data_IF_101561452129
#
_entry.id   IF_101561452129
#
_cell.length_a   1.000
_cell.length_b   1.000
_cell.length_c   1.000
_cell.angle_alpha   90.00
_cell.angle_beta   90.00
_cell.angle_gamma   90.00
#
_symmetry.space_group_name_H-M   'P 1'
#
loop_
_entity.id
_entity.type
_entity.pdbx_description
1 polymer ?
#
# COMPACT_ATOMS: atom_id res chain seq x y z
N UNK A 1 -8.09 -25.17 -8.90
CA UNK A 1 -7.03 -24.34 -8.27
C UNK A 1 -5.42 -24.17 -9.13
N UNK A 2 -4.82 -23.06 -9.28
CA UNK A 2 -4.03 -22.31 -10.09
C UNK A 2 -2.93 -23.42 -11.09
N UNK A 3 -2.72 -24.79 -9.83
CA UNK A 3 -1.53 -25.89 -10.19
C UNK A 3 -2.76 -26.57 -11.37
N UNK A 4 -3.52 -26.83 -11.08
CA UNK A 4 -4.41 -27.69 -12.11
C UNK A 4 -4.27 -27.34 -13.46
N UNK A 5 -4.68 -25.82 -13.75
CA UNK A 5 -4.56 -25.19 -14.88
C UNK A 5 -3.34 -25.34 -15.60
N UNK A 6 -2.07 -24.95 -14.68
CA UNK A 6 -1.27 -25.50 -15.15
C UNK A 6 -0.26 -26.17 -16.08
N UNK A 7 -1.16 -27.80 -15.34
CA UNK A 7 -0.81 -29.25 -15.72
C UNK A 7 -1.51 -29.12 -17.49
N UNK A 8 -2.94 -28.45 -17.18
CA UNK A 8 -3.70 -28.75 -18.56
C UNK A 8 -2.87 -28.20 -19.48
N UNK A 9 -2.54 -26.99 -19.62
CA UNK A 9 -1.69 -25.80 -20.53
C UNK A 9 -0.50 -26.48 -20.76
N UNK A 10 0.18 -27.80 -19.95
CA UNK A 10 1.49 -28.30 -20.30
C UNK A 10 0.92 -29.28 -20.99
N UNK A 11 0.01 -29.75 -20.73
CA UNK A 11 -0.47 -31.41 -21.48
C UNK A 11 -1.58 -30.80 -23.05
N UNK A 12 -1.77 -29.41 -23.08
CA UNK A 12 -2.13 -28.87 -24.41
C UNK A 12 -0.98 -28.70 -25.15
N UNK A 13 0.34 -27.91 -24.73
CA UNK A 13 1.55 -27.99 -25.29
C UNK A 13 1.83 -29.20 -26.22
N UNK A 14 1.96 -29.93 -25.31
CA UNK A 14 2.52 -31.87 -25.21
C UNK A 14 1.79 -31.86 -26.96
N UNK A 15 0.20 -31.97 -26.58
CA UNK A 15 -0.76 -32.20 -27.31
C UNK A 15 -0.96 -31.59 -28.48
N UNK A 16 -0.54 -30.51 -28.88
CA UNK A 16 -0.20 -29.29 -29.76
C UNK A 16 0.89 -29.86 -30.52
N UNK A 17 2.42 -30.55 -29.94
CA UNK A 17 3.43 -30.85 -30.63
C UNK A 17 2.92 -32.00 -31.45
N UNK A 18 2.40 -32.85 -30.80
CA UNK A 18 2.08 -34.03 -31.21
C UNK A 18 1.10 -34.02 -32.48
N UNK A 19 0.61 -32.90 -32.29
CA UNK A 19 -0.72 -32.84 -33.71
C UNK A 19 -0.11 -32.00 -34.77
N UNK A 20 0.77 -30.99 -34.31
CA UNK A 20 1.56 -30.69 -35.86
C UNK A 20 3.20 -31.43 -36.16
N UNK A 21 3.23 -32.55 -35.24
CA UNK A 21 4.29 -33.33 -36.24
C UNK A 21 3.36 -34.25 -37.21
N UNK A 22 2.22 -34.26 -36.61
CA UNK A 22 1.50 -35.26 -37.50
C UNK A 22 0.98 -34.20 -39.05
N UNK A 23 0.47 -33.22 -39.13
CA UNK A 23 0.19 -32.54 -40.03
C UNK A 23 1.31 -32.27 -41.15
N UNK A 24 3.04 -32.43 -40.57
CA UNK A 24 3.94 -32.38 -41.07
C UNK A 24 4.01 -33.82 -41.61
N UNK A 25 3.53 -34.74 -41.55
CA UNK A 25 3.91 -36.10 -41.84
C UNK A 25 3.12 -36.49 -43.22
N UNK A 26 3.88 -36.98 -44.18
CA UNK A 26 3.47 -37.42 -45.78
C UNK A 26 1.95 -38.50 -45.62
N UNK A 27 1.67 -39.22 -44.85
CA UNK A 27 0.78 -39.88 -45.09
C UNK A 27 -0.20 -39.53 -44.06
N UNK A 28 -0.34 -37.99 -44.04
CA UNK A 28 -1.46 -38.03 -42.95
C UNK A 28 -2.84 -36.98 -43.89
N UNK A 29 -3.05 -37.48 -45.53
CA UNK A 29 -3.90 -37.29 -46.29
C UNK A 29 -5.10 -37.99 -45.78
N UNK A 30 -5.40 -39.17 -45.09
CA UNK A 30 -6.47 -39.37 -44.69
C UNK A 30 -7.33 -39.20 -43.40
N UNK A 31 -6.71 -37.91 -42.41
CA UNK A 31 -7.19 -37.77 -41.37
C UNK A 31 -6.75 -36.34 -41.61
N UNK A 32 -6.28 -35.46 -42.39
CA UNK A 32 -5.90 -34.55 -42.74
C UNK A 32 -6.94 -33.54 -42.18
N UNK A 33 -8.35 -33.59 -42.97
CA UNK A 33 -9.47 -32.74 -42.08
C UNK A 33 -9.39 -32.49 -40.36
N UNK A 34 -9.26 -33.86 -39.80
CA UNK A 34 -9.56 -33.98 -38.47
C UNK A 34 -8.37 -33.31 -37.30
N UNK A 35 -6.91 -33.49 -38.18
CA UNK A 35 -5.40 -33.06 -37.73
C UNK A 35 -6.06 -31.37 -37.60
N UNK A 36 -6.32 -30.97 -38.53
CA UNK A 36 -6.46 -29.61 -38.59
C UNK A 36 -7.68 -28.99 -37.94
N UNK A 37 -8.79 -29.71 -37.43
CA UNK A 37 -9.94 -28.83 -36.88
C UNK A 37 -9.18 -29.63 -35.41
N UNK A 38 -8.85 -30.49 -34.96
CA UNK A 38 -8.16 -30.45 -33.38
C UNK A 38 -6.79 -29.85 -33.60
N UNK A 39 -5.73 -29.07 -34.26
CA UNK A 39 -4.85 -27.95 -34.10
C UNK A 39 -5.89 -26.78 -33.68
N UNK A 40 -6.25 -26.79 -34.82
CA UNK A 40 -7.36 -25.04 -34.38
C UNK A 40 -7.73 -25.23 -32.85
N UNK A 41 -9.04 -26.18 -32.46
CA UNK A 41 -8.90 -26.58 -31.24
C UNK A 41 -8.28 -26.49 -30.10
N UNK A 42 -7.20 -26.77 -29.93
CA UNK A 42 -6.01 -27.04 -29.17
C UNK A 42 -5.48 -25.74 -28.77
N UNK A 43 -5.12 -25.21 -30.07
CA UNK A 43 -4.44 -23.39 -30.31
C UNK A 43 -5.88 -22.54 -29.51
N UNK A 44 -6.85 -22.58 -29.83
CA UNK A 44 -7.85 -21.17 -29.83
C UNK A 44 -8.25 -22.09 -27.82
N UNK A 45 -8.13 -22.99 -27.45
CA UNK A 45 -7.93 -23.56 -26.51
C UNK A 45 -7.00 -22.71 -25.50
N UNK A 46 -5.67 -23.13 -25.73
CA UNK A 46 -3.93 -22.28 -25.36
C UNK A 46 -4.39 -20.62 -24.84
N UNK A 47 -4.68 -20.24 -26.18
CA UNK A 47 -5.28 -19.06 -26.08
C UNK A 47 -5.77 -18.11 -24.78
N UNK A 48 -7.08 -18.65 -24.73
CA UNK A 48 -8.10 -18.60 -24.07
C UNK A 48 -8.05 -19.34 -22.65
N UNK A 49 -7.24 -19.99 -22.19
CA UNK A 49 -6.74 -20.39 -21.08
C UNK A 49 -5.72 -19.94 -20.52
N UNK A 50 -4.77 -19.05 -21.33
CA UNK A 50 -3.93 -17.74 -20.89
C UNK A 50 -4.69 -16.70 -20.54
N UNK A 51 -5.63 -16.03 -21.37
CA UNK A 51 -5.78 -14.99 -20.97
C UNK A 51 -7.03 -15.27 -19.89
N UNK A 52 -7.37 -16.44 -19.41
CA UNK A 52 -8.32 -16.58 -18.27
C UNK A 52 -7.38 -16.50 -17.39
N UNK A 53 -6.38 -16.88 -17.53
CA UNK A 53 -5.30 -16.87 -15.94
C UNK A 53 -5.20 -15.28 -16.15
N UNK A 54 -4.80 -14.57 -16.56
CA UNK A 54 -5.21 -13.10 -17.17
C UNK A 54 -5.84 -12.21 -15.77
N UNK A 55 -7.50 -12.97 -16.52
CA UNK A 55 -8.46 -12.21 -15.81
C UNK A 55 -8.65 -12.72 -14.65
N UNK A 56 -8.24 -13.61 -14.41
CA UNK A 56 -8.70 -14.01 -12.74
C UNK A 56 -7.38 -13.54 -11.94
N UNK A 57 -6.05 -13.38 -12.33
CA UNK A 57 -5.25 -12.52 -11.06
C UNK A 57 -5.87 -11.28 -11.34
N UNK A 58 -6.27 -10.86 -12.19
CA UNK A 58 -6.65 -9.41 -12.04
C UNK A 58 -8.05 -9.12 -11.33
N UNK A 59 -9.07 -9.95 -11.47
CA UNK A 59 -10.34 -10.22 -10.80
C UNK A 59 -10.18 -10.42 -9.82
N UNK A 60 -9.34 -11.19 -8.84
CA UNK A 60 -9.05 -11.25 -7.26
C UNK A 60 -8.49 -10.45 -7.04
N UNK A 61 -7.51 -9.78 -7.65
CA UNK A 61 -6.84 -7.93 -6.79
C UNK A 61 -8.07 -7.29 -6.62
N UNK A 62 -8.73 -7.16 -8.10
CA UNK A 62 -10.18 -5.69 -7.70
C UNK A 62 -10.79 -6.33 -6.75
N UNK A 63 -11.57 -7.50 -6.80
CA UNK A 63 -12.19 -8.00 -5.92
C UNK A 63 -11.74 -7.63 -4.43
N UNK A 64 -10.52 -8.13 -4.17
CA UNK A 64 -10.00 -7.37 -2.57
C UNK A 64 -10.26 -6.01 -2.38
N UNK A 65 -10.26 -4.73 -3.61
CA UNK A 65 -10.72 -3.65 -3.48
C UNK A 65 -11.74 -3.43 -3.62
N UNK A 66 -12.47 -3.58 -4.14
CA UNK A 66 -14.20 -3.41 -4.36
C UNK A 66 -15.14 -3.78 -3.43
N UNK A 67 -14.93 -5.16 -3.10
CA UNK A 67 -16.21 -6.01 -2.41
C UNK A 67 -16.39 -5.75 -1.54
N UNK A 68 -15.38 -4.86 -0.41
CA UNK A 68 -15.62 -4.50 1.06
C UNK A 68 -14.56 -3.34 1.91
N UNK A 69 -14.34 -2.16 1.22
CA UNK A 69 -13.60 -1.18 1.62
C UNK A 69 -14.24 -0.12 1.31
N UNK A 70 -13.87 0.56 1.86
CA UNK A 70 -14.47 2.25 1.48
C UNK A 70 -13.73 3.04 0.00
N UNK A 71 -12.63 2.30 -0.61
CA UNK A 71 -12.14 2.67 -2.05
C UNK A 71 -13.82 2.39 -2.35
N UNK A 72 -14.59 1.32 -2.89
CA UNK A 72 -15.47 1.23 -3.17
C UNK A 72 -16.73 2.99 -3.40
N UNK A 73 -17.03 3.23 -2.50
CA UNK A 73 -17.81 4.56 -2.04
C UNK A 73 -16.69 5.99 -2.84
N UNK A 74 -15.57 5.88 -2.96
CA UNK A 74 -14.62 6.85 -3.18
C UNK A 74 -14.44 6.60 -5.06
N UNK A 75 -14.97 5.47 -5.71
CA UNK A 75 -15.16 5.05 -6.72
C UNK A 75 -15.78 4.24 -7.24
N UNK A 76 -17.14 4.96 -7.35
CA UNK A 76 -18.59 4.36 -7.74
C UNK A 76 -18.91 3.84 -8.93
N UNK A 77 -18.25 4.44 -10.06
CA UNK A 77 -18.00 4.36 -11.44
C UNK A 77 -17.57 3.10 -11.37
N UNK A 78 -16.57 2.60 -11.12
CA UNK A 78 -15.39 1.43 -10.80
C UNK A 78 -16.21 0.01 -10.39
N UNK A 79 -16.15 0.47 -9.00
CA UNK A 79 -17.19 -0.45 -8.04
C UNK A 79 -18.24 -0.89 -9.16
N UNK A 80 -19.23 0.10 -9.46
CA UNK A 80 -20.65 -0.70 -10.78
C UNK A 80 -20.38 -1.48 -11.71
N UNK A 81 -18.82 -0.83 -12.47
CA UNK A 81 -18.24 -2.00 -13.62
C UNK A 81 -17.90 -3.57 -12.94
N UNK A 82 -17.17 -2.83 -12.20
CA UNK A 82 -16.37 -4.25 -11.40
C UNK A 82 -17.53 -5.44 -10.88
N UNK A 83 -18.61 -5.18 -10.45
CA UNK A 83 -20.09 -5.53 -9.96
C UNK A 83 -20.58 -6.67 -11.09
N UNK A 84 -20.46 -6.05 -12.47
CA UNK A 84 -21.05 -6.00 -13.81
C UNK A 84 -19.93 -7.56 -14.32
N UNK A 85 -18.57 -7.08 -14.06
CA UNK A 85 -17.84 -7.94 -14.31
C UNK A 85 -17.79 -9.19 -13.37
N UNK A 86 -18.08 -8.83 -12.05
CA UNK A 86 -18.05 -10.53 -10.96
C UNK A 86 -18.98 -11.27 -11.46
N UNK A 87 -20.56 -10.74 -11.85
CA UNK A 87 -21.22 -11.58 -12.66
C UNK A 87 -21.29 -12.29 -13.46
N UNK A 88 -20.11 -11.69 -14.40
CA UNK A 88 -19.95 -12.65 -15.61
C UNK A 88 -18.95 -13.21 -15.40
N UNK A 89 -17.91 -13.12 -14.51
CA UNK A 89 -16.81 -14.00 -13.76
C UNK A 89 -16.95 -15.41 -13.75
N UNK A 90 -18.36 -15.16 -12.65
CA UNK A 90 -19.22 -16.42 -11.98
C UNK A 90 -19.62 -17.28 -12.74
N UNK A 91 -20.63 -17.02 -13.69
CA UNK A 91 -20.93 -17.25 -15.02
C UNK A 91 -19.61 -18.38 -15.73
N UNK A 92 -18.89 -17.70 -15.83
CA UNK A 92 -17.35 -18.31 -16.77
C UNK A 92 -16.82 -19.13 -15.58
N UNK A 93 -17.15 -18.76 -14.22
CA UNK A 93 -16.80 -20.19 -13.64
C UNK A 93 -17.73 -21.48 -13.06
N UNK A 94 -19.20 -21.43 -13.43
CA UNK A 94 -20.12 -22.26 -13.46
C UNK A 94 -20.10 -22.89 -14.40
N UNK A 95 -19.42 -22.23 -15.80
CA UNK A 95 -19.40 -23.27 -17.13
C UNK A 95 -18.11 -24.03 -17.38
N UNK A 96 -17.37 -23.50 -16.75
CA UNK A 96 -16.06 -24.44 -16.19
C UNK A 96 -16.30 -26.01 -15.40
N UNK A 97 -17.14 -25.22 -14.39
CA UNK A 97 -17.91 -26.65 -13.25
C UNK A 97 -18.77 -27.31 -13.86
N UNK A 98 -19.27 -26.83 -14.86
CA UNK A 98 -20.40 -27.66 -15.83
C UNK A 98 -20.05 -28.44 -16.74
N UNK A 99 -18.93 -28.17 -17.80
CA UNK A 99 -18.11 -28.26 -18.86
C UNK A 99 -16.32 -28.90 -18.25
N UNK A 100 -16.20 -30.36 -17.54
CA UNK A 100 -15.22 -29.82 -16.94
C UNK A 100 -14.02 -30.37 -17.69
N UNK A 101 -14.47 -30.89 -19.24
CA UNK A 101 -13.68 -30.64 -20.36
C UNK A 101 -12.70 -29.68 -20.79
N UNK A 102 -11.76 -29.11 -20.73
CA UNK A 102 -11.11 -27.78 -21.11
C UNK A 102 -11.10 -27.42 -22.62
N UNK A 103 -10.77 -28.19 -23.47
CA UNK A 103 -11.40 -28.34 -24.87
C UNK A 103 -12.66 -27.76 -25.59
N UNK A 104 -13.79 -28.60 -24.82
CA UNK A 104 -15.14 -28.38 -24.86
C UNK A 104 -15.23 -26.81 -24.34
N UNK A 105 -14.96 -26.50 -23.15
CA UNK A 105 -15.66 -25.42 -22.15
C UNK A 105 -15.18 -24.66 -22.99
N UNK A 106 -13.74 -24.50 -23.65
CA UNK A 106 -12.88 -23.46 -24.24
C UNK A 106 -13.64 -22.82 -25.89
N UNK A 107 -14.08 -24.19 -26.58
CA UNK A 107 -14.35 -24.27 -27.85
C UNK A 107 -15.46 -25.00 -28.16
N UNK A 108 -16.34 -25.30 -27.32
CA UNK A 108 -17.82 -25.28 -27.85
C UNK A 108 -18.33 -24.17 -28.27
N UNK A 109 -18.10 -22.98 -27.86
CA UNK A 109 -18.95 -21.62 -28.86
C UNK A 109 -18.02 -20.65 -28.73
N UNK A 110 -18.32 -19.96 -29.19
CA UNK A 110 -17.78 -18.44 -29.21
C UNK A 110 -17.33 -17.86 -27.96
N UNK A 111 -18.63 -18.37 -27.22
CA UNK A 111 -18.82 -17.26 -25.99
C UNK A 111 -17.44 -16.76 -25.07
N UNK A 112 -16.37 -18.02 -24.87
CA UNK A 112 -14.79 -17.48 -24.27
C UNK A 112 -13.99 -16.89 -24.81
N UNK A 113 -14.67 -16.72 -25.80
CA UNK A 113 -13.41 -16.18 -27.15
C UNK A 113 -13.82 -14.59 -27.64
N UNK A 114 -15.43 -14.53 -26.71
CA UNK A 114 -15.82 -12.91 -27.14
C UNK A 114 -15.64 -12.02 -25.32
N UNK A 115 -15.85 -13.11 -24.59
CA UNK A 115 -16.49 -12.60 -23.55
C UNK A 115 -14.97 -12.42 -22.74
N UNK A 116 -14.07 -13.03 -22.46
CA UNK A 116 -12.73 -13.27 -21.96
C UNK A 116 -11.83 -11.69 -22.03
N UNK A 117 -11.81 -11.62 -23.67
CA UNK A 117 -11.25 -10.49 -23.94
C UNK A 117 -12.15 -8.75 -23.43
N UNK A 118 -13.35 -9.21 -23.41
CA UNK A 118 -14.15 -7.96 -22.90
C UNK A 118 -13.70 -7.80 -21.32
N UNK A 119 -14.01 -8.62 -20.74
CA UNK A 119 -13.47 -8.45 -19.03
C UNK A 119 -12.38 -8.32 -18.73
N UNK A 120 -11.70 -8.94 -19.75
CA UNK A 120 -10.10 -7.92 -19.72
C UNK A 120 -9.68 -6.54 -19.63
N UNK A 121 -10.53 -5.87 -20.97
CA UNK A 121 -10.93 -4.56 -21.20
C UNK A 121 -11.22 -4.17 -20.34
N UNK A 122 -12.07 -4.60 -19.49
CA UNK A 122 -13.06 -3.15 -18.13
C UNK A 122 -12.26 -3.61 -17.26
N UNK A 123 -11.90 -4.96 -17.10
CA UNK A 123 -10.72 -4.99 -15.57
C UNK A 123 -9.59 -3.81 -15.72
N UNK A 124 -8.63 -4.12 -16.95
CA UNK A 124 -7.87 -2.91 -17.12
C UNK A 124 -8.51 -1.50 -17.13
N UNK A 125 -9.33 -1.15 -17.41
CA UNK A 125 -9.88 0.21 -17.25
C UNK A 125 -10.12 0.16 -15.97
N UNK A 126 -10.68 -0.45 -15.20
CA UNK A 126 -10.69 -0.44 -13.54
C UNK A 126 -9.82 -0.16 -12.89
N UNK A 127 -8.35 -0.92 -13.33
CA UNK A 127 -6.96 -0.91 -12.64
C UNK A 127 -6.27 0.38 -13.10
N UNK A 128 -6.69 1.02 -14.14
CA UNK A 128 -6.12 1.81 -14.31
C UNK A 128 -6.44 3.41 -13.82
N UNK A 129 -8.08 3.72 -13.50
CA UNK A 129 -8.61 4.22 -12.45
C UNK A 129 -8.13 4.10 -11.28
N UNK A 130 -7.98 2.71 -10.86
CA UNK A 130 -7.48 2.64 -9.20
C UNK A 130 -5.68 3.44 -9.56
N UNK A 131 -5.29 2.77 -10.09
CA UNK A 131 -3.52 3.56 -10.35
C UNK A 131 -3.83 5.32 -10.25
N UNK A 132 -4.55 5.71 -10.95
CA UNK A 132 -4.89 7.18 -10.93
C UNK A 132 -5.38 7.77 -9.45
N UNK A 133 -6.02 6.71 -9.03
CA UNK A 133 -6.63 7.24 -7.61
C UNK A 133 -5.52 7.17 -6.08
N UNK A 134 -4.95 6.09 -6.70
CA UNK A 134 -3.68 6.40 -5.79
C UNK A 134 -2.57 7.15 -5.68
N UNK A 135 -2.31 7.42 -6.83
CA UNK A 135 -1.36 8.62 -7.51
C UNK A 135 -1.72 9.88 -6.75
N UNK A 136 -2.63 9.89 -7.34
CA UNK A 136 -3.85 11.34 -6.51
C UNK A 136 -3.38 11.75 -5.21
N UNK A 137 -3.72 10.18 -4.41
CA UNK A 137 -3.36 10.16 -2.57
C UNK A 137 -2.24 10.15 -2.26
N UNK A 138 -1.36 9.52 -3.13
CA UNK A 138 0.21 10.08 -2.68
C UNK A 138 0.37 11.95 -2.94
N UNK A 139 0.54 12.30 -4.02
CA UNK A 139 0.62 13.61 -4.21
C UNK A 139 0.05 14.38 -3.16
N UNK A 140 -1.11 14.02 -2.70
CA UNK A 140 -1.59 14.68 -1.19
C UNK A 140 -1.02 14.26 0.09
N UNK A 141 -0.55 13.23 0.16
CA UNK A 141 0.76 12.70 1.47
C UNK A 141 1.84 12.08 0.59
N UNK A 142 2.97 13.10 0.64
CA UNK A 142 4.07 12.22 0.04
C UNK A 142 4.57 11.11 0.61
N UNK A 143 3.92 11.01 2.32
CA UNK A 143 4.86 9.16 2.46
C UNK A 143 4.25 8.79 2.22
N UNK A 144 3.62 8.41 1.59
CA UNK A 144 2.78 7.42 0.68
C UNK A 144 3.65 6.85 -0.61
N UNK A 145 4.14 7.27 -0.56
CA UNK A 145 5.30 7.29 -1.60
C UNK A 145 6.66 5.98 -1.39
N UNK A 146 6.38 5.76 0.55
CA UNK A 146 7.45 5.10 1.07
C UNK A 146 6.71 3.80 1.39
N UNK A 147 5.36 3.37 0.96
CA UNK A 147 4.63 2.12 0.99
C UNK A 147 4.42 1.64 -0.07
N UNK A 148 4.19 0.49 -0.40
CA UNK A 148 3.74 -0.44 -1.95
C UNK A 148 2.32 -0.44 -1.90
N UNK A 149 1.74 -0.29 -2.81
CA UNK A 149 -0.04 -0.25 -3.04
C UNK A 149 -0.44 -0.93 -2.61
N UNK A 150 -0.33 -2.17 -1.93
CA UNK A 150 -0.97 -3.55 -1.43
C UNK A 150 -1.19 -2.70 -0.06
N UNK A 151 -0.17 -2.16 0.84
CA UNK A 151 -0.19 -1.55 2.17
C UNK A 151 -1.02 -0.07 2.08
N UNK A 152 -0.94 0.87 0.68
CA UNK A 152 -2.03 1.92 1.13
C UNK A 152 -2.80 1.25 1.06
N UNK A 153 -3.57 0.31 -0.19
CA UNK A 153 -4.99 0.01 -0.28
C UNK A 153 -5.44 -0.30 0.89
N UNK A 154 -4.47 -0.96 2.06
CA UNK A 154 -5.30 -1.94 3.38
C UNK A 154 -5.39 -0.48 4.21
N UNK A 155 -4.73 0.68 3.97
CA UNK A 155 -4.93 1.92 4.49
C UNK A 155 -6.14 2.59 4.25
N UNK A 156 -6.42 2.98 2.82
CA UNK A 156 -7.20 3.89 2.07
C UNK A 156 -8.99 2.66 2.50
N UNK A 157 -8.86 1.31 2.21
CA UNK A 157 -9.88 0.57 2.25
C UNK A 157 -10.28 0.93 4.11
N UNK A 158 -9.72 0.62 5.17
CA UNK A 158 -10.15 0.94 6.22
C UNK A 158 -10.55 2.53 6.28
N UNK A 159 -10.41 3.47 5.70
CA UNK A 159 -10.39 4.90 6.02
C UNK A 159 -11.45 5.49 7.03
N UNK A 160 -12.44 4.63 7.37
CA UNK A 160 -13.60 4.97 7.93
C UNK A 160 -12.97 4.73 9.39
N UNK A 161 -12.11 3.97 9.52
CA UNK A 161 -11.93 3.50 11.10
C UNK A 161 -10.44 4.44 11.33
N UNK A 162 -10.20 5.24 11.87
CA UNK A 162 -8.40 6.20 11.93
C UNK A 162 -7.95 4.80 13.25
N UNK A 163 -8.16 4.32 14.17
CA UNK A 163 -7.86 3.43 14.72
C UNK A 163 -6.82 2.45 13.62
N UNK A 164 -7.05 1.95 12.56
CA UNK A 164 -7.07 0.58 11.32
C UNK A 164 -5.50 1.36 11.17
N UNK A 165 -5.07 2.83 10.88
CA UNK A 165 -3.66 3.31 10.56
C UNK A 165 -2.29 2.35 11.51
N UNK A 166 -2.94 2.14 13.15
CA UNK A 166 -1.79 1.97 14.02
C UNK A 166 -0.64 1.12 13.49
N UNK A 167 -1.30 -0.28 12.98
CA UNK A 167 0.41 -1.08 12.05
C UNK A 167 1.01 -0.80 10.80
N UNK A 168 0.43 0.67 10.22
CA UNK A 168 0.81 1.07 9.37
C UNK A 168 2.04 2.50 9.70
N UNK A 169 1.33 3.00 10.86
CA UNK A 169 2.10 4.46 11.32
C UNK A 169 3.67 4.20 11.41
N UNK A 170 4.17 3.07 11.43
CA UNK A 170 5.87 3.18 11.91
C UNK A 170 6.44 3.00 10.43
N UNK A 171 5.25 2.58 9.33
CA UNK A 171 6.34 2.88 7.78
C UNK A 171 5.98 4.24 7.20
N UNK A 172 4.86 5.00 7.79
CA UNK A 172 4.89 6.21 7.62
C UNK A 172 5.44 7.15 8.31
N UNK A 173 6.20 7.20 9.44
CA UNK A 173 6.80 8.16 10.59
C UNK A 173 7.49 7.19 11.27
N UNK A 174 8.88 7.67 11.31
CA UNK A 174 10.46 7.06 11.60
C UNK A 174 10.17 7.07 13.61
N UNK A 175 9.59 7.82 13.90
CA UNK A 175 9.69 8.40 15.38
C UNK A 175 8.19 8.11 16.30
N UNK A 176 6.98 7.89 15.23
CA UNK A 176 5.91 7.49 16.06
C UNK A 176 5.89 6.41 15.56
N UNK A 177 5.02 4.74 16.55
CA UNK A 177 4.88 3.97 16.74
C UNK A 177 3.54 3.59 16.96
N UNK A 178 3.33 4.43 17.85
CA UNK A 178 1.24 4.05 17.81
C UNK A 178 0.78 5.65 18.62
N UNK A 179 -0.12 6.07 18.16
CA UNK A 179 -0.80 6.88 18.54
C UNK A 179 -1.93 6.38 19.76
N UNK A 180 -2.34 7.48 21.13
CA UNK A 180 -3.32 7.40 21.48
C UNK A 180 -4.39 8.05 21.07
N UNK A 181 -5.82 7.86 21.06
CA UNK A 181 -6.85 8.27 20.75
C UNK A 181 -7.64 8.83 22.45
N UNK A 182 -8.61 9.57 21.76
CA UNK A 182 -9.35 10.18 23.14
C UNK A 182 -10.15 9.63 23.91
N UNK A 183 -10.16 9.14 24.89
CA UNK A 183 -11.56 8.37 25.44
C UNK A 183 -12.87 8.75 24.91
N UNK A 184 -13.34 9.96 24.82
CA UNK A 184 -14.45 10.30 24.67
C UNK A 184 -14.61 10.56 23.20
N UNK A 185 -13.76 11.09 22.52
CA UNK A 185 -13.59 11.30 21.03
C UNK A 185 -12.62 10.38 20.39
N UNK A 186 -13.42 9.15 20.47
CA UNK A 186 -12.52 8.25 19.22
C UNK A 186 -11.61 8.66 17.68
N UNK A 187 -12.47 9.75 17.50
CA UNK A 187 -11.55 10.38 15.83
C UNK A 187 -10.34 11.78 16.41
N UNK A 188 -10.06 11.41 17.83
CA UNK A 188 -9.31 12.46 17.91
C UNK A 188 -7.92 12.02 18.59
N UNK A 189 -6.91 12.45 17.88
CA UNK A 189 -5.64 11.80 18.37
C UNK A 189 -4.78 12.81 19.37
N UNK A 190 -4.78 12.31 20.49
CA UNK A 190 -3.82 13.01 21.95
C UNK A 190 -2.53 12.83 22.23
N UNK A 191 -1.88 11.94 21.90
CA UNK A 191 -0.45 11.71 22.50
C UNK A 191 0.21 10.41 21.42
N UNK A 192 1.48 10.78 20.80
CA UNK A 192 2.14 10.04 20.37
C UNK A 192 2.95 8.69 21.32
N UNK A 193 2.94 8.19 21.01
CA UNK A 193 3.99 6.88 21.26
C UNK A 193 5.29 6.19 20.42
N UNK A 194 6.45 6.35 21.26
CA UNK A 194 7.70 5.81 20.19
C UNK A 194 7.40 4.12 20.45
N UNK A 195 8.50 3.38 19.55
CA UNK A 195 8.41 1.71 19.65
C UNK A 195 9.32 1.64 21.29
N UNK A 196 9.92 2.80 22.08
CA UNK A 196 10.82 2.50 23.09
C UNK A 196 9.56 2.71 24.44
N UNK A 197 8.38 3.01 23.97
CA UNK A 197 7.15 3.27 25.24
C UNK A 197 7.13 4.83 25.55
N UNK A 198 8.32 5.89 25.20
CA UNK A 198 7.96 7.11 25.39
C UNK A 198 6.95 7.85 24.83
N UNK A 199 6.24 8.21 25.21
CA UNK A 199 5.05 8.92 25.32
C UNK A 199 5.16 10.93 25.51
N UNK A 200 4.28 11.11 24.61
CA UNK A 200 4.41 12.88 24.10
C UNK A 200 2.81 13.37 23.81
N UNK A 201 2.40 13.63 24.92
CA UNK A 201 1.63 14.48 24.89
C UNK A 201 1.48 15.50 23.60
N UNK A 202 0.40 15.50 22.62
CA UNK A 202 0.27 17.41 22.04
C UNK A 202 -0.35 18.48 22.49
N UNK A 203 -0.50 19.32 22.53
CA UNK A 203 -0.90 20.37 22.99
C UNK A 203 -2.32 20.12 22.58
N UNK A 204 -2.36 19.90 21.33
CA UNK A 204 -3.74 20.48 20.53
C UNK A 204 -3.85 19.37 20.26
N UNK A 205 -4.98 18.46 20.11
CA UNK A 205 -5.60 16.78 19.62
C UNK A 205 -5.85 17.23 18.12
N UNK A 206 -5.24 15.80 17.62
CA UNK A 206 -5.50 16.16 16.48
C UNK A 206 -7.31 15.18 15.79
N UNK A 207 -7.85 15.76 14.84
CA UNK A 207 -9.03 15.08 14.32
C UNK A 207 -8.51 14.78 13.40
N UNK A 208 -9.01 13.32 13.24
CA UNK A 208 -9.14 12.01 12.23
C UNK A 208 -10.35 12.75 11.25
N UNK A 209 -10.68 13.93 10.98
CA UNK A 209 -12.01 14.04 10.15
C UNK A 209 -11.45 13.97 8.47
N UNK A 210 -12.08 13.90 7.43
CA UNK A 210 -12.32 13.74 6.20
C UNK A 210 -11.10 12.72 5.39
N UNK A 211 -10.84 12.91 4.42
CA UNK A 211 -9.86 11.79 4.05
C UNK A 211 -8.32 11.99 4.68
N UNK A 212 -7.98 10.23 4.99
CA UNK A 212 -6.91 9.90 5.68
C UNK A 212 -5.63 10.77 5.20
N UNK A 213 -5.16 11.37 4.04
CA UNK A 213 -4.20 11.86 3.82
C UNK A 213 -4.03 13.19 4.38
N UNK A 214 -5.49 13.66 4.65
CA UNK A 214 -5.28 15.05 5.30
C UNK A 214 -5.45 15.02 6.55
N UNK A 215 -5.86 14.31 7.50
CA UNK A 215 -5.15 14.12 8.98
C UNK A 215 -4.13 13.42 9.05
N UNK A 216 -3.28 12.78 8.25
CA UNK A 216 -1.81 12.27 8.44
C UNK A 216 -1.17 13.54 8.53
N UNK A 217 -1.39 14.16 7.31
CA UNK A 217 -0.67 15.84 6.94
C UNK A 217 -0.74 16.51 8.29
N UNK A 218 -2.14 16.53 8.89
CA UNK A 218 -1.96 17.27 10.58
C UNK A 218 -1.43 16.45 11.13
N UNK A 219 -1.46 15.33 11.15
CA UNK A 219 -0.67 14.45 12.71
C UNK A 219 0.72 15.15 12.06
N UNK A 220 1.12 14.70 11.16
CA UNK A 220 2.93 15.15 10.43
C UNK A 220 3.10 16.55 11.23
N UNK A 221 2.50 17.45 10.96
CA UNK A 221 2.38 18.76 11.36
C UNK A 221 2.49 19.19 12.54
N UNK A 222 1.56 17.91 13.41
CA UNK A 222 1.60 18.63 15.28
C UNK A 222 2.60 17.81 15.87
N UNK A 223 2.89 16.73 15.12
CA UNK A 223 4.23 15.88 15.54
C UNK A 223 5.57 17.19 15.52
N UNK A 224 5.91 17.38 14.30
CA UNK A 224 6.71 18.65 14.39
C UNK A 224 6.53 19.97 15.72
N UNK A 225 5.43 20.13 15.49
CA UNK A 225 5.48 21.51 16.22
C UNK A 225 5.27 21.06 17.88
N UNK A 226 4.80 20.04 18.05
CA UNK A 226 4.88 19.13 19.30
C UNK A 226 6.79 19.41 19.85
N UNK A 227 7.65 18.72 19.32
CA UNK A 227 8.89 18.34 19.22
C UNK A 227 9.42 19.52 19.96
N UNK A 228 9.25 20.69 18.65
CA UNK A 228 9.57 22.04 18.66
C UNK A 228 9.29 22.88 19.83
N UNK A 229 8.30 22.66 20.80
CA UNK A 229 7.21 23.27 21.40
C UNK A 229 8.21 22.81 22.83
N UNK A 230 8.16 21.63 22.75
CA UNK A 230 8.99 20.43 23.67
C UNK A 230 10.34 21.13 24.31
N UNK A 231 11.03 21.49 22.83
CA UNK A 231 12.52 21.80 22.71
C UNK A 231 12.82 23.46 23.17
N UNK A 232 11.79 23.94 22.63
CA UNK A 232 11.75 25.53 22.89
C UNK A 232 11.04 25.66 24.69
N UNK A 233 10.40 24.74 25.30
CA UNK A 233 10.03 25.23 26.44
C UNK A 233 11.87 24.76 27.48
N UNK A 234 12.05 23.52 26.92
CA UNK A 234 13.36 23.14 27.38
C UNK A 234 14.65 24.29 27.11
N UNK A 235 14.73 25.08 26.38
CA UNK A 235 15.78 26.18 26.19
C UNK A 235 15.26 27.36 26.91
N UNK A 236 14.28 27.50 26.87
CA UNK A 236 13.61 28.43 28.22
C UNK A 236 13.97 28.56 29.58
N UNK A 237 14.16 27.29 29.82
CA UNK A 237 14.58 26.71 31.42
C UNK A 237 16.39 27.17 31.39
N UNK A 238 16.75 27.16 30.28
CA UNK A 238 18.26 27.67 30.24
C UNK A 238 18.70 29.06 30.22
N UNK A 239 17.45 29.78 30.43
CA UNK A 239 17.71 31.37 31.02
C UNK A 239 17.92 31.44 32.37
N UNK A 240 16.95 30.73 33.04
CA UNK A 240 17.13 30.85 35.08
C UNK A 240 18.89 30.29 35.07
N UNK A 241 19.60 31.19 35.63
CA UNK A 241 20.93 30.38 35.96
C UNK A 241 20.77 29.52 37.22
N UNK A 242 19.97 29.02 37.59
CA UNK A 242 19.88 28.55 39.08
C UNK A 242 19.37 26.98 38.20
N UNK A 243 19.00 26.95 37.11
CA UNK A 243 18.18 25.25 35.88
C UNK A 243 19.62 24.39 36.48
N UNK A 244 18.68 23.80 37.17
CA UNK A 244 19.44 22.10 37.29
C UNK A 244 19.17 21.49 35.86
N UNK A 245 19.90 21.31 34.81
CA UNK A 245 19.96 20.51 33.93
C UNK A 245 20.18 19.04 34.04
N UNK A 246 20.80 18.28 34.93
CA UNK A 246 20.98 17.46 35.21
C UNK A 246 19.78 16.13 35.91
N UNK A 247 19.51 17.22 37.20
CA UNK A 247 18.36 16.92 37.86
C UNK A 247 16.77 16.75 36.54
N UNK A 248 16.88 17.90 35.85
CA UNK A 248 15.39 18.15 35.18
C UNK A 248 15.49 17.39 33.65
N UNK A 249 16.51 17.08 33.03
CA UNK A 249 16.30 16.40 31.85
C UNK A 249 15.17 15.46 31.66
N UNK A 250 15.43 14.37 32.44
CA UNK A 250 14.11 13.46 32.53
C UNK A 250 12.81 14.18 32.40
N UNK A 251 12.23 14.88 32.68
CA UNK A 251 11.32 15.54 32.67
C UNK A 251 10.82 15.92 30.61
N UNK A 252 11.71 15.86 29.85
CA UNK A 252 11.39 16.16 28.62
C UNK A 252 11.61 15.16 28.01
N UNK A 253 11.02 14.81 26.45
CA UNK A 253 11.71 13.54 25.65
C UNK A 253 12.99 13.34 25.56
N UNK A 254 13.64 11.89 25.86
CA UNK A 254 14.91 11.85 25.70
C UNK A 254 15.60 12.39 24.32
N UNK A 255 14.73 13.26 22.99
CA UNK A 255 15.36 13.76 21.98
C UNK A 255 15.77 15.00 22.44
N UNK A 256 14.91 15.53 23.24
CA UNK A 256 14.69 16.73 23.62
C UNK A 256 15.77 16.98 24.76
N UNK A 257 15.98 16.25 25.45
CA UNK A 257 17.20 15.99 26.48
C UNK A 257 18.59 15.78 25.86
N UNK A 258 18.74 15.26 24.79
CA UNK A 258 20.32 15.18 23.69
C UNK A 258 20.28 16.88 23.18
N UNK A 259 19.16 17.09 22.63
CA UNK A 259 19.27 18.73 21.86
C UNK A 259 19.39 19.80 23.05
N UNK A 260 19.58 19.46 24.35
CA UNK A 260 19.49 20.58 25.48
C UNK A 260 21.09 20.48 25.78
N UNK A 261 21.44 19.19 25.74
CA UNK A 261 23.11 19.31 26.11
C UNK A 261 23.65 20.23 24.92
N UNK A 262 23.51 19.58 23.60
CA UNK A 262 24.47 20.44 22.15
C UNK A 262 23.53 21.73 23.03
N UNK A 263 22.35 22.28 22.79
CA UNK A 263 22.51 23.76 23.36
C UNK A 263 23.39 24.39 24.24
N UNK A 264 23.36 23.73 25.54
CA UNK A 264 24.40 24.09 26.48
C UNK A 264 26.00 24.38 25.89
N UNK A 265 26.38 23.21 25.63
CA UNK A 265 27.47 22.90 24.92
C UNK A 265 27.90 23.93 24.00
N UNK A 266 26.86 24.29 23.30
CA UNK A 266 26.89 25.35 22.07
C UNK A 266 26.89 26.54 22.68
N UNK A 267 26.50 27.16 23.60
CA UNK A 267 26.03 28.36 24.26
C UNK A 267 27.86 28.60 25.10
N UNK A 268 27.82 27.72 25.82
CA UNK A 268 29.06 27.86 26.83
C UNK A 268 30.29 27.86 26.04
N UNK A 269 30.58 27.18 24.80
CA UNK A 269 31.64 27.01 23.97
C UNK A 269 31.81 28.63 23.21
N UNK A 270 30.63 28.92 22.61
CA UNK A 270 30.85 30.36 21.96
C UNK A 270 30.89 31.51 22.85
N UNK A 271 30.63 31.18 23.84
CA UNK A 271 30.80 32.02 25.16
C UNK A 271 32.22 32.10 25.82
N UNK A 272 32.91 31.12 25.78
CA UNK A 272 34.38 30.66 26.05
C UNK A 272 35.54 31.41 24.86
N UNK A 273 34.93 30.85 24.20
CA UNK A 273 35.87 31.44 22.33
C UNK A 273 35.68 32.81 22.23
N UNK A 274 34.45 33.50 22.52
CA UNK A 274 34.27 35.08 22.29
C UNK A 274 35.02 35.93 23.37
N UNK A 275 35.14 35.28 24.74
CA UNK A 275 36.12 35.71 26.09
C UNK A 275 37.47 35.59 25.94
N UNK A 276 37.83 34.53 25.41
CA UNK A 276 39.23 33.85 24.76
C UNK A 276 39.70 35.02 24.00
N UNK A 277 38.97 35.43 23.20
CA UNK A 277 39.43 37.03 21.89
C UNK A 277 39.58 38.01 22.55
N UNK A 278 38.91 38.29 23.45
CA UNK A 278 39.64 39.92 24.57
C UNK A 278 40.70 39.43 25.89
N UNK A 279 40.90 38.09 26.40
CA UNK A 279 41.78 37.92 27.29
C UNK A 279 42.04 36.88 27.09
N UNK A 280 43.74 36.94 26.70
CA UNK A 280 44.81 35.74 26.10
C UNK A 280 44.89 34.31 27.26
N UNK A 281 44.92 34.66 28.26
CA UNK A 281 45.25 34.14 29.26
C UNK A 281 44.40 33.40 30.18
N UNK A 282 42.61 33.54 29.37
CA UNK A 282 41.24 32.97 30.37
C UNK A 282 41.72 31.50 30.00
N UNK A 283 41.90 30.76 28.71
CA UNK A 283 42.51 28.91 28.04
C UNK A 283 43.50 28.88 28.68
N UNK A 284 44.39 29.25 30.08
CA UNK A 284 45.34 28.89 30.44
C UNK A 284 45.36 28.17 31.49
N UNK A 285 44.32 28.91 32.48
CA UNK A 285 43.74 28.09 33.82
C UNK A 285 42.25 27.37 33.75
N UNK A 286 41.93 26.67 32.56
CA UNK A 286 41.08 25.75 32.80
C UNK A 286 42.52 24.44 32.12
#
# INVERSE_FOLDING_TARGET
KGQETGEIITALEDSLMVMNSLLSNRYNAPFKKDIQLWVHKLVDTSEILEKWMIVQNLWVYLEAVFVGGDISRQLPAEAKRFNNIDKSWIKIMQRAHEIPNAVECCTGDETMGQLLPHLLEQLETCQKSLTGYLESKRLCFPRFFFISDPVLLEILGQSSDPSSIQPHLPSLFDAVFKVDFDDKKTDTIITMKSDLGEKVPFEKGVQCVGGVEFWLNSLLQMVRDTVKNVIASQAQCFVDPNYDFVANFVTFCGQAGLVGVQILWTKEAEIAIKKARVDRMLMKIT
#
